data_IF_267224327659
#
_entry.id   IF_267224327659
#
_cell.length_a   1.000
_cell.length_b   1.000
_cell.length_c   1.000
_cell.angle_alpha   90.00
_cell.angle_beta   90.00
_cell.angle_gamma   90.00
#
_symmetry.space_group_name_H-M   'P 1'
#
loop_
_entity.id
_entity.type
_entity.pdbx_description
1 polymer ?
#
# COMPACT_ATOMS: atom_id res chain seq x y z
N UNK A 1 -38.42 7.50 0.37
CA UNK A 1 -38.43 8.71 1.31
C UNK A 1 -38.98 10.14 0.81
N UNK A 2 -38.10 10.75 -0.16
CA UNK A 2 -38.32 11.77 -0.65
C UNK A 2 -40.06 12.40 -1.37
N UNK A 3 -39.91 10.57 -1.73
CA UNK A 3 -41.28 10.93 -2.67
C UNK A 3 -42.51 11.00 -1.95
N UNK A 4 -42.50 10.07 -0.70
CA UNK A 4 -43.38 9.44 0.57
C UNK A 4 -43.70 10.73 1.27
N UNK A 5 -42.87 11.62 1.20
CA UNK A 5 -42.83 12.55 2.47
C UNK A 5 -43.47 14.20 1.44
N UNK A 6 -43.93 13.52 0.07
CA UNK A 6 -44.48 14.80 -0.59
C UNK A 6 -43.31 15.80 -1.20
N UNK A 7 -42.09 15.54 -1.11
CA UNK A 7 -40.80 16.81 -1.58
C UNK A 7 -40.78 16.49 -2.68
N UNK A 8 -40.42 17.45 -3.71
CA UNK A 8 -40.02 17.58 -4.92
C UNK A 8 -38.44 16.85 -5.46
N UNK A 9 -38.21 16.05 -6.30
CA UNK A 9 -37.16 15.00 -6.28
C UNK A 9 -36.26 16.28 -6.74
N UNK A 10 -35.05 16.53 -6.47
CA UNK A 10 -33.89 17.51 -6.59
C UNK A 10 -33.04 17.03 -8.17
N UNK A 11 -33.00 17.70 -8.98
CA UNK A 11 -31.94 17.47 -10.50
C UNK A 11 -30.48 16.74 -10.10
N UNK A 12 -29.90 17.02 -9.03
CA UNK A 12 -28.67 16.52 -8.76
C UNK A 12 -28.51 15.12 -8.39
N UNK A 13 -29.67 14.40 -7.75
CA UNK A 13 -29.61 13.19 -6.93
C UNK A 13 -29.44 11.84 -8.13
N UNK A 14 -28.85 11.19 -7.90
CA UNK A 14 -28.88 10.34 -9.09
C UNK A 14 -29.49 8.56 -8.90
N UNK A 15 -30.28 9.03 -7.52
CA UNK A 15 -31.09 7.62 -7.50
C UNK A 15 -32.55 8.10 -8.01
N UNK A 16 -33.32 6.92 -7.85
CA UNK A 16 -34.73 6.55 -8.51
C UNK A 16 -35.61 6.46 -7.22
N UNK A 17 -36.84 6.74 -7.84
CA UNK A 17 -37.90 6.56 -6.91
C UNK A 17 -38.36 5.34 -7.36
N UNK A 18 -37.97 4.32 -6.17
CA UNK A 18 -38.07 2.44 -6.85
C UNK A 18 -39.59 2.53 -6.68
N UNK A 19 -40.77 3.22 -6.01
CA UNK A 19 -42.35 2.95 -6.23
C UNK A 19 -42.97 3.80 -7.00
N UNK A 20 -42.52 4.19 -8.02
CA UNK A 20 -42.88 5.50 -9.40
C UNK A 20 -44.08 4.05 -10.05
N UNK A 21 -45.10 4.64 -10.56
CA UNK A 21 -45.94 4.14 -11.51
C UNK A 21 -45.03 3.73 -12.81
N UNK A 22 -44.08 4.39 -13.28
CA UNK A 22 -43.73 3.89 -14.68
C UNK A 22 -41.82 3.83 -14.25
N UNK A 23 -41.63 2.95 -12.93
CA UNK A 23 -40.04 3.01 -12.27
C UNK A 23 -39.57 2.31 -14.05
N UNK A 24 -38.53 2.63 -14.20
CA UNK A 24 -37.70 1.68 -15.21
C UNK A 24 -36.49 1.15 -14.54
N UNK A 25 -36.32 -0.43 -14.55
CA UNK A 25 -34.71 -0.88 -14.32
C UNK A 25 -33.51 -0.36 -14.91
N UNK A 26 -32.70 -0.02 -13.75
CA UNK A 26 -31.27 0.66 -13.61
C UNK A 26 -30.45 -0.51 -14.77
N UNK A 27 -29.38 0.11 -15.87
CA UNK A 27 -28.74 -0.90 -16.60
C UNK A 27 -27.60 -1.01 -15.45
N UNK A 28 -27.41 -0.57 -14.76
CA UNK A 28 -26.13 -0.67 -14.23
C UNK A 28 -25.98 -0.38 -12.60
N UNK A 29 -25.58 -0.51 -11.69
CA UNK A 29 -25.36 0.18 -10.07
C UNK A 29 -23.90 0.85 -10.36
N UNK A 30 -23.93 2.06 -10.07
CA UNK A 30 -22.36 2.73 -9.65
C UNK A 30 -22.31 2.33 -8.16
N UNK A 31 -20.78 2.30 -7.58
CA UNK A 31 -20.41 2.35 -6.01
C UNK A 31 -19.07 2.80 -5.99
N UNK A 32 -18.77 3.79 -4.72
CA UNK A 32 -17.57 4.12 -4.72
C UNK A 32 -17.01 3.77 -3.36
N UNK A 33 -16.20 3.28 -2.93
CA UNK A 33 -15.21 3.41 -1.63
C UNK A 33 -14.34 4.57 -1.28
N UNK A 34 -14.03 5.16 -0.26
CA UNK A 34 -12.59 6.44 -0.41
C UNK A 34 -12.14 5.96 1.29
N UNK A 35 -11.62 6.65 1.72
CA UNK A 35 -11.31 6.39 3.00
C UNK A 35 -12.15 5.04 3.69
N UNK A 36 -12.12 4.17 4.30
CA UNK A 36 -12.88 3.63 5.04
C UNK A 36 -11.98 3.51 6.67
N UNK A 37 -12.03 3.87 7.95
CA UNK A 37 -12.08 4.70 9.23
C UNK A 37 -10.53 5.05 9.19
N UNK A 38 -9.19 4.63 9.17
CA UNK A 38 -8.29 5.15 9.17
C UNK A 38 -7.39 4.61 7.70
N UNK A 39 -8.19 4.16 7.29
CA UNK A 39 -7.67 3.80 6.01
C UNK A 39 -7.84 4.46 4.88
N UNK A 40 -6.83 4.77 3.95
CA UNK A 40 -6.74 5.94 2.97
C UNK A 40 -6.77 4.87 1.25
N UNK A 41 -7.73 4.88 0.59
CA UNK A 41 -8.07 4.04 -0.51
C UNK A 41 -9.34 5.08 -1.51
N UNK A 42 -9.14 4.33 -2.79
CA UNK A 42 -10.28 4.90 -3.89
C UNK A 42 -10.42 3.52 -4.71
N UNK A 43 -11.70 3.45 -4.59
CA UNK A 43 -12.13 2.19 -5.47
C UNK A 43 -13.52 2.60 -6.26
N UNK A 44 -13.47 2.42 -7.30
CA UNK A 44 -14.97 2.74 -7.99
C UNK A 44 -15.59 1.35 -8.81
N UNK A 45 -16.83 1.15 -8.49
CA UNK A 45 -16.94 -0.11 -9.43
C UNK A 45 -18.42 -0.29 -9.95
N UNK A 46 -18.59 -0.84 -11.08
CA UNK A 46 -19.78 -0.66 -11.82
C UNK A 46 -20.55 -2.24 -11.61
N UNK A 47 -21.86 -2.51 -11.46
CA UNK A 47 -22.62 -3.67 -11.61
C UNK A 47 -23.59 -3.77 -12.47
N UNK A 48 -23.36 -4.65 -13.80
CA UNK A 48 -24.80 -4.84 -14.12
C UNK A 48 -24.75 -6.28 -13.99
N UNK A 49 -25.88 -6.94 -14.57
CA UNK A 49 -26.98 -7.69 -14.65
C UNK A 49 -26.26 -9.24 -14.17
N UNK A 50 -24.93 -9.49 -14.58
CA UNK A 50 -24.00 -10.52 -15.47
C UNK A 50 -22.46 -10.27 -14.39
N UNK A 51 -22.11 -8.94 -14.85
CA UNK A 51 -20.76 -8.26 -14.31
C UNK A 51 -20.66 -7.71 -13.15
N UNK A 52 -19.76 -7.35 -12.57
CA UNK A 52 -19.08 -6.74 -11.49
C UNK A 52 -17.79 -6.18 -11.96
N UNK A 53 -17.28 -4.83 -12.69
CA UNK A 53 -16.04 -4.35 -12.65
C UNK A 53 -15.61 -3.21 -11.56
N UNK A 54 -14.45 -3.29 -11.29
CA UNK A 54 -14.46 -2.93 -10.35
C UNK A 54 -12.41 -2.20 -10.72
N UNK A 55 -12.51 -1.17 -10.79
CA UNK A 55 -10.99 -0.10 -10.70
C UNK A 55 -10.06 0.61 -9.15
N UNK A 56 -9.38 0.13 -8.78
CA UNK A 56 -8.39 0.44 -7.88
C UNK A 56 -7.75 1.21 -8.15
N UNK A 57 -7.32 2.30 -7.80
CA UNK A 57 -6.87 3.72 -7.71
C UNK A 57 -5.33 3.45 -7.18
N UNK A 58 -5.68 3.09 -5.69
CA UNK A 58 -4.75 2.86 -4.82
C UNK A 58 -3.74 1.51 -5.01
N UNK A 59 -2.71 1.20 -5.55
CA UNK A 59 -2.07 0.12 -5.73
C UNK A 59 -0.80 -0.26 -5.14
N UNK A 60 -0.38 0.57 -4.24
CA UNK A 60 0.65 0.88 -3.62
C UNK A 60 0.57 0.02 -2.49
N UNK A 61 -0.75 -0.59 -2.49
CA UNK A 61 -1.30 -1.08 -0.54
C UNK A 61 -2.10 -2.42 -1.22
N UNK A 62 -1.54 -3.62 -0.24
CA UNK A 62 -2.73 -4.61 -0.52
C UNK A 62 -4.04 -4.47 0.11
N UNK A 63 -5.33 -5.38 -0.13
CA UNK A 63 -6.39 -5.35 0.00
C UNK A 63 -6.83 -5.46 1.45
N UNK A 64 -5.78 -6.35 2.40
CA UNK A 64 -6.15 -6.17 3.35
C UNK A 64 -5.61 -5.14 4.44
N UNK A 65 -5.56 -3.90 4.21
CA UNK A 65 -5.62 -3.12 5.10
C UNK A 65 -5.97 -2.74 6.91
N UNK A 66 -5.47 -2.37 7.08
CA UNK A 66 -5.97 -2.20 9.01
C UNK A 66 -6.76 -1.36 8.94
N UNK A 67 -7.74 -2.30 9.90
CA UNK A 67 -9.15 -0.97 9.67
C UNK A 67 -9.45 -1.69 11.41
N UNK A 68 -11.28 -0.84 11.62
CA UNK A 68 -11.90 -1.19 13.23
C UNK A 68 -12.14 -2.55 13.55
N UNK A 69 -11.57 -3.59 12.54
CA UNK A 69 -11.53 -4.67 13.02
C UNK A 69 -10.61 -5.70 12.83
N UNK A 70 -9.36 -4.65 13.22
CA UNK A 70 -7.88 -5.28 13.35
C UNK A 70 -8.30 -5.48 15.02
N UNK A 71 -7.62 -6.49 15.25
CA UNK A 71 -7.41 -7.08 16.77
C UNK A 71 -8.45 -7.60 17.30
N UNK A 72 -9.84 -8.33 15.80
CA UNK A 72 -10.82 -9.62 15.76
C UNK A 72 -9.83 -10.41 15.67
N UNK A 73 -10.07 -11.75 16.40
CA UNK A 73 -9.30 -13.29 16.45
C UNK A 73 -9.30 -14.11 15.20
N UNK A 74 -10.48 -13.33 14.39
CA UNK A 74 -10.70 -14.05 12.56
C UNK A 74 -9.79 -13.34 12.23
N UNK A 75 -9.39 -12.36 12.17
CA UNK A 75 -8.03 -11.38 11.21
C UNK A 75 -6.75 -11.95 12.03
N UNK A 76 -6.64 -12.17 13.28
CA UNK A 76 -5.68 -12.27 14.00
C UNK A 76 -5.05 -14.00 13.98
N UNK A 77 -6.11 -15.16 13.35
CA UNK A 77 -5.83 -16.22 12.93
C UNK A 77 -5.54 -16.09 11.51
N UNK A 78 -6.14 -14.97 10.42
CA UNK A 78 -5.70 -15.15 9.07
C UNK A 78 -4.31 -14.39 8.83
N UNK A 79 -3.93 -13.83 10.16
CA UNK A 79 -2.36 -12.80 10.03
C UNK A 79 -1.70 -14.25 10.24
N UNK A 80 -1.67 -14.87 11.27
CA UNK A 80 -1.33 -15.81 11.78
C UNK A 80 -0.96 -17.04 10.87
N UNK A 81 -2.04 -17.43 10.06
CA UNK A 81 -2.17 -18.80 8.94
C UNK A 81 -1.44 -18.29 8.08
N UNK A 82 -0.93 -16.71 7.38
CA UNK A 82 0.11 -16.16 6.49
C UNK A 82 1.33 -16.31 7.06
N UNK A 83 2.08 -15.95 7.95
CA UNK A 83 2.91 -15.79 8.96
C UNK A 83 4.09 -17.06 8.41
N UNK A 84 2.79 -18.09 9.24
CA UNK A 84 3.34 -19.57 9.00
C UNK A 84 3.02 -20.41 7.60
N UNK A 85 2.87 -19.58 6.87
CA UNK A 85 2.51 -19.85 5.31
C UNK A 85 1.60 -21.26 5.37
N UNK A 86 0.44 -21.55 6.06
CA UNK A 86 -0.44 -22.21 5.97
C UNK A 86 -1.80 -21.80 5.23
N UNK A 87 -1.78 -20.70 4.46
CA UNK A 87 -2.89 -19.84 4.46
C UNK A 87 -2.52 -20.44 2.48
N UNK A 88 -3.93 -21.09 1.96
CA UNK A 88 -4.56 -21.07 0.65
C UNK A 88 -4.04 -20.43 -0.20
N UNK A 89 -3.07 -20.66 -1.50
CA UNK A 89 -2.57 -19.62 -2.62
C UNK A 89 -3.79 -18.62 -2.83
N UNK A 90 -4.68 -18.65 -3.01
CA UNK A 90 -5.75 -17.71 -3.85
C UNK A 90 -5.98 -17.04 -2.73
N UNK A 91 -5.93 -17.69 -1.20
CA UNK A 91 -6.12 -16.59 -0.19
C UNK A 91 -4.95 -15.26 0.05
N UNK A 92 -3.89 -15.91 -0.08
CA UNK A 92 -2.88 -15.20 0.00
C UNK A 92 -2.99 -13.96 -1.14
N UNK A 93 -3.06 -14.32 -2.34
CA UNK A 93 -3.62 -13.39 -3.71
C UNK A 93 -4.58 -12.64 -3.32
N UNK A 94 -6.14 -12.64 -2.66
CA UNK A 94 -6.78 -11.95 -2.24
C UNK A 94 -6.47 -10.63 -1.33
N UNK A 95 -5.75 -11.52 0.01
CA UNK A 95 -5.55 -10.80 0.98
C UNK A 95 -4.10 -9.76 1.04
N UNK A 96 -3.78 -10.41 0.15
CA UNK A 96 -1.78 -9.86 0.71
C UNK A 96 -1.19 -9.94 -0.15
N UNK A 97 -1.59 -10.76 -1.64
CA UNK A 97 -1.12 -10.10 -2.97
C UNK A 97 -0.94 -8.76 -3.88
N UNK A 98 -0.55 -8.30 -4.89
CA UNK A 98 -0.54 -7.47 -5.81
C UNK A 98 -2.00 -7.18 -5.88
N UNK A 99 -2.28 -5.87 -5.67
CA UNK A 99 -3.74 -5.22 -5.77
C UNK A 99 -3.73 -5.12 -7.06
N UNK A 100 -4.40 -5.48 -8.02
CA UNK A 100 -5.02 -5.75 -9.58
C UNK A 100 -5.40 -4.11 -9.88
N UNK A 101 -5.24 -3.52 -10.96
CA UNK A 101 -5.64 -2.00 -11.17
C UNK A 101 -6.88 -2.16 -11.42
N UNK A 102 -7.89 -3.56 -12.42
CA UNK A 102 -9.17 -3.45 -12.62
C UNK A 102 -8.98 -5.20 -12.51
N UNK A 103 -10.39 -5.31 -11.96
CA UNK A 103 -11.47 -6.28 -11.99
C UNK A 103 -12.47 -6.74 -12.28
N UNK A 104 -12.42 -7.76 -12.81
CA UNK A 104 -13.46 -8.18 -13.90
C UNK A 104 -14.20 -9.41 -13.46
N UNK A 105 -15.50 -9.57 -13.11
CA UNK A 105 -16.33 -10.56 -12.54
C UNK A 105 -17.56 -10.85 -13.46
N UNK A 106 -17.58 -12.65 -13.70
CA UNK A 106 -18.74 -13.10 -14.19
C UNK A 106 -19.61 -13.76 -12.84
N UNK A 107 -20.62 -12.52 -12.19
CA UNK A 107 -21.21 -12.53 -11.09
C UNK A 107 -22.24 -13.90 -10.98
N UNK A 108 -22.75 -14.33 -12.32
CA UNK A 108 -23.35 -15.52 -12.48
C UNK A 108 -23.17 -16.76 -12.42
N UNK A 109 -21.63 -16.85 -12.70
CA UNK A 109 -20.96 -18.21 -12.61
C UNK A 109 -20.17 -18.11 -11.78
N UNK A 110 -19.58 -16.80 -10.82
CA UNK A 110 -18.46 -16.89 -10.20
C UNK A 110 -19.56 -16.18 -8.63
N UNK A 111 -20.65 -16.08 -8.09
CA UNK A 111 -21.07 -15.72 -7.23
C UNK A 111 -20.17 -14.73 -5.97
N UNK A 112 -19.23 -15.79 -5.77
CA UNK A 112 -17.84 -15.44 -4.79
C UNK A 112 -16.92 -14.14 -5.18
N UNK A 113 -16.85 -14.13 -6.33
CA UNK A 113 -16.29 -13.22 -6.98
C UNK A 113 -14.66 -13.68 -6.78
N UNK A 114 -14.09 -14.76 -7.05
CA UNK A 114 -13.29 -15.28 -7.12
C UNK A 114 -12.16 -15.17 -7.87
N UNK A 115 -12.40 -15.08 -9.05
CA UNK A 115 -11.57 -15.24 -10.30
C UNK A 115 -11.75 -14.06 -11.07
N UNK A 116 -10.98 -13.05 -10.99
CA UNK A 116 -10.86 -12.12 -11.46
C UNK A 116 -10.40 -12.18 -13.42
N UNK A 117 -11.16 -12.26 -13.87
CA UNK A 117 -11.36 -12.36 -15.57
C UNK A 117 -10.37 -11.37 -16.16
N UNK A 118 -10.24 -9.77 -15.51
CA UNK A 118 -9.47 -8.45 -16.10
C UNK A 118 -8.24 -8.89 -17.49
N UNK A 119 -7.54 -9.97 -16.73
CA UNK A 119 -6.98 -10.45 -17.99
C UNK A 119 -6.88 -11.20 -18.95
N UNK A 120 -8.64 -11.95 -18.79
CA UNK A 120 -8.43 -12.76 -19.40
C UNK A 120 -8.62 -12.80 -21.60
N UNK A 121 -8.17 -13.11 -22.22
CA UNK A 121 -8.25 -12.89 -23.80
C UNK A 121 -9.78 -12.84 -23.89
N UNK A 122 -10.31 -13.56 -23.27
CA UNK A 122 -12.12 -13.67 -23.82
C UNK A 122 -12.90 -12.43 -23.72
N UNK A 123 -12.39 -12.41 -22.16
CA UNK A 123 -13.27 -11.23 -21.22
C UNK A 123 -13.27 -9.53 -21.84
N UNK A 124 -12.33 -9.77 -23.05
CA UNK A 124 -12.15 -8.03 -23.29
C UNK A 124 -13.05 -7.11 -23.67
N UNK A 125 -13.83 -7.44 -24.30
CA UNK A 125 -14.67 -6.73 -24.97
C UNK A 125 -15.64 -6.73 -23.70
N UNK A 126 -15.66 -7.47 -22.79
CA UNK A 126 -17.02 -7.05 -21.63
C UNK A 126 -16.02 -5.85 -20.66
N UNK A 127 -14.92 -6.30 -20.83
CA UNK A 127 -14.11 -5.48 -19.97
C UNK A 127 -13.89 -3.55 -20.08
N UNK A 128 -13.78 -3.62 -21.67
CA UNK A 128 -13.41 -2.35 -22.27
C UNK A 128 -14.86 -1.65 -22.49
N UNK A 129 -16.15 -2.37 -22.04
CA UNK A 129 -17.56 -1.93 -21.91
C UNK A 129 -18.11 -1.45 -20.89
N UNK A 130 -17.93 -2.11 -19.72
CA UNK A 130 -17.33 -1.60 -18.29
C UNK A 130 -16.65 -0.47 -17.98
N UNK A 131 -15.48 -0.63 -18.60
CA UNK A 131 -14.73 0.43 -18.01
C UNK A 131 -15.27 1.91 -18.70
N UNK A 132 -15.59 1.94 -20.23
CA UNK A 132 -16.56 2.88 -20.19
C UNK A 132 -17.58 3.36 -19.56
N UNK A 133 -18.59 2.27 -19.44
CA UNK A 133 -19.91 2.73 -18.16
C UNK A 133 -19.49 3.37 -17.08
N UNK A 134 -18.05 2.99 -16.34
CA UNK A 134 -17.44 3.70 -15.07
C UNK A 134 -16.85 4.84 -15.29
N UNK A 135 -15.99 5.23 -16.36
CA UNK A 135 -15.90 6.50 -17.08
C UNK A 135 -16.28 7.62 -17.43
N UNK A 136 -17.71 7.11 -17.63
CA UNK A 136 -18.78 7.84 -18.14
C UNK A 136 -19.92 8.02 -17.09
N UNK A 137 -19.96 7.05 -16.43
CA UNK A 137 -20.54 7.65 -14.76
C UNK A 137 -19.38 9.04 -13.94
N UNK A 138 -18.37 8.63 -13.28
CA UNK A 138 -17.27 9.23 -12.53
C UNK A 138 -17.40 10.73 -13.35
N UNK A 139 -17.33 10.94 -14.85
CA UNK A 139 -16.72 11.76 -15.56
C UNK A 139 -17.79 12.68 -15.36
N UNK A 140 -19.16 12.64 -14.52
CA UNK A 140 -20.10 13.48 -13.95
C UNK A 140 -19.88 14.05 -13.12
N UNK A 141 -18.80 13.53 -12.28
CA UNK A 141 -18.17 13.79 -10.81
C UNK A 141 -17.86 13.45 -9.84
N UNK A 142 -16.59 13.16 -9.44
CA UNK A 142 -15.99 12.69 -8.16
C UNK A 142 -14.84 13.15 -7.71
N UNK A 143 -15.79 13.74 -6.30
CA UNK A 143 -15.18 14.30 -5.19
C UNK A 143 -14.04 13.65 -4.78
N UNK A 144 -14.21 12.31 -4.44
CA UNK A 144 -13.20 11.77 -3.97
C UNK A 144 -12.00 11.19 -5.22
N UNK A 145 -12.07 11.89 -6.89
CA UNK A 145 -10.59 12.06 -7.22
C UNK A 145 -9.27 12.44 -7.01
N UNK A 146 -9.33 13.16 -5.87
CA UNK A 146 -8.01 14.12 -5.48
C UNK A 146 -7.80 13.20 -4.40
N UNK A 147 -6.71 13.71 -3.57
CA UNK A 147 -6.22 13.35 -2.15
C UNK A 147 -6.86 13.95 -1.20
N UNK A 148 -7.20 13.55 -0.03
CA UNK A 148 -7.91 13.86 0.75
C UNK A 148 -7.07 15.27 1.11
N UNK A 149 -7.98 16.17 2.17
CA UNK A 149 -7.17 17.78 2.07
C UNK A 149 -6.70 17.66 3.29
N UNK A 150 -5.71 18.39 3.61
CA UNK A 150 -4.89 17.98 5.28
C UNK A 150 -6.05 18.52 6.23
N UNK A 151 -6.94 19.12 6.46
CA UNK A 151 -7.62 19.26 7.69
C UNK A 151 -7.98 17.93 7.75
N UNK A 152 -8.78 16.98 6.77
CA UNK A 152 -9.55 15.83 7.21
C UNK A 152 -8.19 14.94 6.95
N UNK A 153 -7.47 14.87 6.75
CA UNK A 153 -6.24 14.17 7.36
C UNK A 153 -6.14 14.86 8.91
N UNK A 154 -6.09 15.69 8.97
CA UNK A 154 -5.22 16.18 10.14
C UNK A 154 -6.53 14.96 11.58
N UNK A 155 -7.53 15.48 11.08
CA UNK A 155 -8.57 15.15 12.31
C UNK A 155 -9.06 13.75 11.81
N UNK A 156 -8.63 12.83 10.87
CA UNK A 156 -8.62 11.37 11.54
C UNK A 156 -7.31 10.89 12.12
N UNK A 157 -6.55 11.53 11.58
CA UNK A 157 -5.00 10.94 11.40
C UNK A 157 -4.28 11.46 12.94
N UNK A 158 -4.81 12.60 13.69
CA UNK A 158 -4.22 12.62 14.80
C UNK A 158 -5.03 12.54 16.43
N UNK A 159 -6.28 11.62 15.54
CA UNK A 159 -7.36 11.67 17.26
C UNK A 159 -7.19 10.43 17.60
N UNK A 160 -8.59 9.65 17.59
CA UNK A 160 -8.88 7.90 18.34
C UNK A 160 -7.97 7.05 17.14
N UNK A 161 -7.73 7.50 15.84
CA UNK A 161 -7.13 5.96 15.42
C UNK A 161 -5.45 6.18 14.96
N UNK A 162 -5.02 5.22 15.08
CA UNK A 162 -3.59 5.18 14.31
C UNK A 162 -2.99 6.14 12.88
N UNK A 163 -3.93 5.79 11.84
CA UNK A 163 -4.00 6.32 10.74
C UNK A 163 -2.59 5.56 9.87
N UNK A 164 -2.02 5.06 9.50
CA UNK A 164 -1.26 3.89 8.69
C UNK A 164 -1.13 3.83 7.59
N UNK A 165 -1.52 4.84 7.03
CA UNK A 165 -0.98 5.25 5.64
C UNK A 165 0.06 6.22 5.32
N UNK A 166 0.61 6.54 4.13
CA UNK A 166 1.66 7.25 4.32
C UNK A 166 1.12 8.97 3.92
N UNK A 167 -0.21 8.88 3.31
CA UNK A 167 -0.63 10.19 3.47
C UNK A 167 -0.69 11.05 4.81
N UNK A 168 -0.89 10.40 5.77
CA UNK A 168 -0.79 10.74 7.23
C UNK A 168 0.33 11.84 7.52
N UNK A 169 1.85 10.98 6.70
CA UNK A 169 2.80 11.97 7.38
C UNK A 169 2.84 13.42 6.75
N UNK A 170 1.90 13.84 5.25
CA UNK A 170 2.31 14.97 5.31
C UNK A 170 1.60 15.76 6.64
N UNK A 171 0.99 15.86 7.51
CA UNK A 171 0.43 16.32 8.44
C UNK A 171 0.49 15.84 10.00
N UNK A 172 1.95 14.96 9.75
CA UNK A 172 2.32 14.81 11.14
C UNK A 172 3.82 15.81 11.16
N UNK A 173 4.04 15.66 12.41
CA UNK A 173 5.52 16.73 12.93
C UNK A 173 6.47 15.38 12.86
N UNK A 174 7.20 15.10 11.98
CA UNK A 174 8.82 14.60 12.31
C UNK A 174 9.47 15.94 12.55
N UNK A 175 10.15 15.80 14.01
CA UNK A 175 11.02 16.66 14.69
C UNK A 175 12.36 16.36 14.32
N UNK A 176 12.80 15.57 14.89
CA UNK A 176 14.08 15.29 14.60
C UNK A 176 14.49 14.89 12.46
N UNK A 177 13.83 14.31 12.08
CA UNK A 177 13.97 14.46 10.51
C UNK A 177 14.06 12.89 9.91
N UNK A 178 14.14 12.05 10.99
CA UNK A 178 13.92 10.58 10.51
C UNK A 178 13.38 10.06 9.79
N UNK A 179 12.64 10.15 8.90
CA UNK A 179 11.05 10.24 8.77
C UNK A 179 10.49 9.54 9.01
N UNK A 180 10.16 9.42 10.02
CA UNK A 180 8.32 8.65 10.93
C UNK A 180 8.89 10.18 11.78
N UNK A 181 7.19 10.11 11.92
CA UNK A 181 6.25 10.96 12.89
C UNK A 181 7.03 10.99 14.31
N UNK A 182 6.56 11.91 14.87
CA UNK A 182 7.14 12.03 15.96
C UNK A 182 5.98 10.87 17.41
N UNK A 183 4.63 11.30 16.55
CA UNK A 183 3.95 10.45 17.44
C UNK A 183 3.75 9.23 17.00
N UNK A 184 4.33 8.43 15.59
CA UNK A 184 4.79 7.39 15.03
C UNK A 184 5.44 6.04 15.85
N UNK A 185 6.58 7.37 16.05
CA UNK A 185 7.74 6.85 17.21
C UNK A 185 7.15 6.04 18.33
N UNK A 186 6.42 7.44 19.26
CA UNK A 186 5.89 7.09 20.10
C UNK A 186 5.19 6.17 20.86
N UNK A 187 4.19 5.68 19.25
CA UNK A 187 3.14 4.33 19.46
C UNK A 187 3.88 3.29 19.13
N UNK A 188 5.05 3.18 18.56
CA UNK A 188 6.24 1.88 18.55
C UNK A 188 7.11 1.96 19.79
N UNK A 189 7.11 2.90 20.42
CA UNK A 189 8.18 2.68 21.79
C UNK A 189 9.34 3.30 21.20
N UNK A 190 9.47 4.25 20.00
CA UNK A 190 10.68 4.64 20.29
C UNK A 190 11.12 6.20 20.67
N UNK A 191 12.27 6.58 20.40
CA UNK A 191 12.05 8.15 20.91
C UNK A 191 12.38 9.48 19.47
N UNK A 192 10.95 10.11 19.62
CA UNK A 192 11.16 10.80 18.60
C UNK A 192 12.34 12.48 18.56
N UNK A 193 13.07 12.47 19.19
CA UNK A 193 14.25 13.24 19.52
C UNK A 193 15.79 12.58 19.29
N UNK A 194 15.82 11.10 19.22
CA UNK A 194 17.19 10.42 18.86
C UNK A 194 18.20 11.04 17.60
N UNK A 195 17.31 11.15 16.41
CA UNK A 195 17.65 11.49 15.31
C UNK A 195 18.62 10.12 14.38
N UNK A 196 17.60 8.98 15.17
CA UNK A 196 18.50 7.99 14.49
C UNK A 196 18.23 7.59 12.83
N UNK A 197 18.64 6.72 12.34
CA UNK A 197 18.04 6.43 11.22
C UNK A 197 17.84 4.66 11.98
N UNK A 198 16.55 4.11 11.61
CA UNK A 198 15.74 3.19 12.00
C UNK A 198 14.29 3.20 11.16
N UNK A 199 14.45 1.83 10.60
CA UNK A 199 13.08 1.36 9.88
C UNK A 199 12.53 0.17 10.37
N UNK A 200 11.59 -0.32 10.94
CA UNK A 200 12.07 -1.83 11.16
C UNK A 200 9.99 -2.33 10.84
N UNK A 201 9.61 -1.26 10.11
CA UNK A 201 8.51 -1.70 9.26
C UNK A 201 7.47 -3.03 10.30
N UNK A 202 7.17 -2.25 11.56
CA UNK A 202 6.60 -2.90 12.56
C UNK A 202 5.41 -2.17 12.64
N UNK A 203 5.60 -1.12 12.36
CA UNK A 203 4.22 0.36 12.41
C UNK A 203 2.82 0.03 12.22
N UNK A 204 2.54 -1.49 11.78
CA UNK A 204 0.82 -1.58 11.58
C UNK A 204 0.75 -1.47 10.26
N UNK A 205 0.04 -2.18 10.09
CA UNK A 205 -0.34 -2.10 8.75
C UNK A 205 0.92 -2.66 7.32
N UNK A 206 0.48 -2.92 6.42
CA UNK A 206 1.06 -3.44 5.40
C UNK A 206 1.75 -1.91 5.03
N UNK A 207 2.66 -0.92 5.41
CA UNK A 207 3.42 0.22 5.70
C UNK A 207 4.22 0.05 5.15
N UNK A 208 5.31 0.84 4.42
CA UNK A 208 6.48 1.15 3.70
C UNK A 208 7.40 1.63 4.78
N UNK A 209 6.72 2.48 5.58
CA UNK A 209 7.51 3.69 6.39
C UNK A 209 8.31 4.45 5.73
N UNK A 210 7.42 4.99 4.18
CA UNK A 210 7.92 6.08 3.32
C UNK A 210 8.42 5.52 2.02
N UNK A 211 9.36 4.10 2.25
CA UNK A 211 9.58 3.70 1.26
C UNK A 211 9.11 3.35 0.04
N UNK A 212 9.53 3.91 -1.31
CA UNK A 212 8.92 3.99 -2.71
C UNK A 212 9.62 2.60 -3.26
N UNK A 213 9.11 1.75 -3.95
CA UNK A 213 9.71 1.12 -5.72
C UNK A 213 9.85 1.96 -6.54
N UNK A 214 11.11 1.52 -7.33
CA UNK A 214 11.34 2.29 -9.13
C UNK A 214 10.81 1.70 -10.24
N UNK A 215 9.46 0.71 -9.46
CA UNK A 215 8.74 -0.01 -10.87
C UNK A 215 8.99 -1.38 -11.03
N UNK A 216 10.87 -1.48 -10.61
CA UNK A 216 11.10 -2.65 -10.79
C UNK A 216 10.92 -3.81 -10.04
N UNK A 217 9.73 -3.60 -8.97
CA UNK A 217 10.06 -4.58 -7.96
C UNK A 217 8.10 -5.06 -8.01
N UNK A 218 7.09 -5.79 -7.65
CA UNK A 218 6.11 -6.27 -6.92
C UNK A 218 6.25 -4.51 -5.62
N UNK A 219 4.68 -4.97 -5.42
CA UNK A 219 4.76 -4.00 -3.81
C UNK A 219 5.17 -4.70 -2.88
N UNK A 220 6.48 -3.65 -2.51
CA UNK A 220 7.14 -4.04 -1.49
C UNK A 220 6.74 -3.78 0.06
N UNK A 221 5.30 -3.43 0.07
CA UNK A 221 4.33 -3.85 1.48
C UNK A 221 4.59 -5.22 1.68
N UNK A 222 4.94 -5.76 2.94
CA UNK A 222 5.54 -7.38 2.75
C UNK A 222 4.28 -7.48 4.22
N UNK A 223 4.94 -8.24 4.70
CA UNK A 223 4.45 -9.01 5.80
C UNK A 223 3.93 -7.92 7.09
N UNK A 224 3.25 -7.67 8.24
CA UNK A 224 3.14 -6.86 8.91
C UNK A 224 4.87 -6.97 9.75
N UNK A 225 5.28 -6.48 9.58
CA UNK A 225 7.33 -6.27 10.54
C UNK A 225 8.19 -6.05 9.35
N UNK A 226 7.60 -6.49 7.96
CA UNK A 226 8.32 -6.71 6.40
C UNK A 226 8.50 -5.75 5.82
N UNK A 227 9.14 -5.32 4.95
CA UNK A 227 9.11 -5.34 3.30
C UNK A 227 9.19 -6.93 2.74
N UNK A 228 8.17 -6.67 1.83
CA UNK A 228 8.49 -8.25 0.89
C UNK A 228 8.24 -7.68 -0.21
N UNK A 229 9.53 -8.43 -1.42
CA UNK A 229 9.01 -7.96 -2.74
C UNK A 229 9.95 -9.28 -3.65
N UNK A 230 9.56 -9.16 -4.96
CA UNK A 230 9.86 -9.90 -6.21
C UNK A 230 10.47 -9.25 -7.09
N UNK A 231 11.86 -9.24 -7.58
CA UNK A 231 12.51 -8.59 -8.63
C UNK A 231 11.43 -8.69 -10.28
N UNK A 232 11.20 -7.94 -10.94
CA UNK A 232 10.83 -7.71 -11.63
C UNK A 232 11.43 -7.79 -12.77
N UNK A 233 13.09 -7.80 -12.60
CA UNK A 233 14.31 -7.70 -13.83
C UNK A 233 15.49 -7.59 -12.63
N UNK A 234 16.64 -8.16 -13.34
CA UNK A 234 17.80 -8.05 -12.51
C UNK A 234 18.16 -7.52 -11.88
N UNK A 235 18.15 -6.08 -11.82
CA UNK A 235 18.21 -5.21 -10.71
C UNK A 235 16.81 -4.08 -10.26
N UNK A 236 16.68 -3.80 -9.54
CA UNK A 236 15.22 -3.13 -9.02
C UNK A 236 15.93 -2.33 -7.72
N UNK A 237 15.29 -1.46 -7.43
CA UNK A 237 15.77 -0.11 -6.07
C UNK A 237 14.33 0.27 -5.52
N UNK A 238 14.70 0.23 -3.72
CA UNK A 238 13.87 1.19 -3.32
C UNK A 238 14.01 2.09 -2.59
N UNK A 239 13.65 3.13 -2.39
CA UNK A 239 14.08 4.62 -2.16
C UNK A 239 13.36 5.34 -0.77
N UNK A 240 13.87 5.90 -0.02
CA UNK A 240 13.21 6.61 1.01
C UNK A 240 13.98 8.08 0.92
N UNK A 241 12.78 8.91 0.38
CA UNK A 241 12.94 10.46 0.15
C UNK A 241 12.71 11.55 1.12
N UNK A 242 13.19 12.66 1.46
CA UNK A 242 12.11 13.51 2.39
C UNK A 242 13.04 13.74 3.58
N UNK A 243 13.88 12.96 3.86
CA UNK A 243 14.93 12.57 5.06
C UNK A 243 15.93 13.90 5.04
N UNK A 244 15.98 13.90 6.76
CA UNK A 244 16.96 15.10 7.03
C UNK A 244 17.69 14.47 8.33
N UNK A 245 18.27 13.50 8.18
CA UNK A 245 19.05 12.62 8.98
C UNK A 245 20.41 13.18 9.41
N UNK A 246 21.17 13.45 10.61
CA UNK A 246 21.91 14.05 10.64
C UNK A 246 23.07 12.74 10.85
N UNK A 247 24.23 12.81 9.96
CA UNK A 247 24.99 11.83 9.43
C UNK A 247 26.03 11.88 10.69
N UNK A 248 26.33 13.05 11.67
CA UNK A 248 26.61 13.14 12.64
C UNK A 248 26.33 12.35 13.76
N UNK A 249 24.89 12.20 13.99
CA UNK A 249 24.22 11.11 14.23
C UNK A 249 24.24 9.48 14.69
N UNK A 250 24.75 10.10 13.39
CA UNK A 250 24.55 8.35 12.68
C UNK A 250 25.88 8.09 12.29
N UNK A 251 26.63 7.21 13.10
CA UNK A 251 28.20 7.23 12.24
C UNK A 251 27.77 5.14 12.77
N UNK A 252 28.98 4.95 12.33
CA UNK A 252 29.20 3.42 12.10
C UNK A 252 29.38 2.70 10.91
N UNK A 253 28.23 1.56 11.03
CA UNK A 253 27.69 0.47 9.62
C UNK A 253 26.37 1.16 9.36
N UNK A 254 26.33 1.52 7.96
CA UNK A 254 24.58 1.39 7.65
C UNK A 254 24.35 -0.55 7.62
N UNK A 255 23.52 -0.61 8.19
CA UNK A 255 22.86 -1.69 8.71
C UNK A 255 21.23 -2.76 7.51
N UNK A 256 21.19 -3.50 7.09
CA UNK A 256 20.02 -4.29 6.34
C UNK A 256 20.25 -5.39 7.24
N UNK A 257 18.69 -6.01 7.73
CA UNK A 257 18.40 -7.48 8.16
C UNK A 257 17.91 -7.75 7.03
N UNK A 258 17.83 -8.66 6.27
CA UNK A 258 17.17 -9.36 4.65
C UNK A 258 17.50 -10.85 5.08
N UNK A 259 16.94 -11.67 3.78
CA UNK A 259 16.74 -12.87 3.64
C UNK A 259 16.52 -12.73 1.99
N UNK A 260 16.82 -14.01 1.10
CA UNK A 260 16.65 -13.73 -0.23
C UNK A 260 16.67 -15.36 -0.69
N UNK A 261 15.62 -15.31 -1.91
CA UNK A 261 15.50 -16.72 -2.27
C UNK A 261 16.75 -16.53 -3.59
N UNK A 262 17.40 -15.71 -3.90
CA UNK A 262 18.38 -15.83 -4.74
C UNK A 262 19.34 -15.02 -4.27
N UNK A 263 20.93 -15.32 -4.69
CA UNK A 263 21.84 -14.60 -4.41
C UNK A 263 21.93 -13.03 -4.97
N UNK A 264 22.16 -12.52 -3.93
CA UNK A 264 21.94 -10.51 -4.04
C UNK A 264 23.08 -9.82 -3.89
N UNK A 265 23.35 -8.87 -4.55
CA UNK A 265 24.27 -7.49 -4.51
C UNK A 265 23.39 -6.60 -4.25
N UNK A 266 23.27 -6.21 -2.45
CA UNK A 266 22.54 -4.76 -2.14
C UNK A 266 23.75 -3.99 -2.58
N UNK A 267 23.74 -2.62 -3.53
CA UNK A 267 24.32 -1.05 -3.32
C UNK A 267 23.48 -0.31 -2.49
N UNK A 268 23.77 0.57 -1.65
CA UNK A 268 23.47 1.57 -1.26
C UNK A 268 23.55 2.65 -1.23
N UNK A 269 23.13 4.06 -1.80
CA UNK A 269 22.92 5.33 -2.06
C UNK A 269 22.92 6.18 -1.42
N UNK A 270 23.11 7.50 -0.93
CA UNK A 270 22.96 8.66 0.01
C UNK A 270 23.03 9.48 -0.66
N UNK A 271 21.88 10.70 -0.93
CA UNK A 271 21.93 11.37 -1.35
C UNK A 271 22.32 11.88 -2.90
N UNK A 272 22.40 10.49 -3.75
CA UNK A 272 23.06 10.11 -5.21
C UNK A 272 24.49 9.72 -4.86
N UNK A 273 24.93 9.73 -3.71
CA UNK A 273 26.28 9.42 -3.41
C UNK A 273 26.31 7.86 -3.37
N UNK A 274 27.02 7.07 -4.10
CA UNK A 274 27.36 5.58 -3.12
C UNK A 274 28.48 5.41 -1.79
N UNK A 275 27.62 4.81 -1.01
CA UNK A 275 28.40 4.43 0.45
C UNK A 275 28.71 3.00 0.51
N UNK A 276 28.42 2.01 0.08
CA UNK A 276 29.11 0.76 -0.55
C UNK A 276 28.04 -0.13 -1.26
N UNK A 277 28.87 -1.83 -1.31
CA UNK A 277 27.92 -2.55 -1.67
C UNK A 277 28.23 -3.68 -0.84
N UNK A 278 27.23 -4.78 -0.68
CA UNK A 278 27.48 -5.75 -0.06
C UNK A 278 26.98 -7.15 -0.93
N UNK A 279 27.42 -8.19 -1.09
CA UNK A 279 26.80 -9.32 -1.52
C UNK A 279 26.90 -10.14 -0.33
N UNK A 280 25.40 -11.10 -0.64
CA UNK A 280 24.72 -11.85 0.14
C UNK A 280 24.66 -13.05 -0.80
N UNK A 281 24.60 -14.39 -0.01
CA UNK A 281 24.33 -15.57 -0.40
C UNK A 281 22.54 -15.87 -0.21
N UNK A 282 21.88 -16.92 -1.32
CA UNK A 282 20.63 -17.05 -0.63
C UNK A 282 20.66 -17.87 0.40
N UNK A 283 19.38 -17.36 0.89
CA UNK A 283 18.84 -18.01 2.55
C UNK A 283 17.77 -17.95 2.50
N UNK A 284 17.23 -18.44 3.72
CA UNK A 284 15.88 -18.77 3.90
C UNK A 284 15.85 -18.28 5.56
N UNK A 285 17.01 -18.09 5.86
CA UNK A 285 17.07 -17.21 7.37
C UNK A 285 17.61 -16.17 7.43
N UNK A 286 17.08 -15.38 7.74
CA UNK A 286 17.48 -13.45 8.25
C UNK A 286 18.60 -13.50 8.45
N UNK A 287 19.49 -12.94 7.77
CA UNK A 287 20.94 -11.87 8.47
C UNK A 287 21.44 -10.84 8.06
N UNK A 288 22.01 -9.83 8.80
CA UNK A 288 22.76 -8.81 8.80
C UNK A 288 23.31 -8.47 7.86
N UNK A 289 23.50 -7.44 6.93
CA UNK A 289 24.47 -7.24 6.10
C UNK A 289 25.11 -5.84 6.22
N UNK A 290 26.14 -5.01 6.51
CA UNK A 290 26.73 -4.13 7.50
C UNK A 290 27.19 -3.37 6.15
N UNK A 291 27.77 -2.28 6.20
CA UNK A 291 28.45 -1.39 5.09
C UNK A 291 28.76 -0.32 5.90
N UNK A 292 30.35 -0.23 6.29
CA UNK A 292 30.93 0.72 7.18
C UNK A 292 30.54 2.65 6.21
N UNK A 293 30.09 3.21 6.96
CA UNK A 293 29.84 4.96 6.77
C UNK A 293 30.91 5.07 6.20
N UNK A 294 31.64 5.44 6.00
CA UNK A 294 33.03 6.63 5.25
C UNK A 294 32.85 8.35 5.17
N UNK A 295 33.41 8.59 4.33
CA UNK A 295 33.31 9.92 4.12
C UNK A 295 32.93 10.53 2.89
N UNK A 296 31.52 9.37 2.41
CA UNK A 296 30.60 9.97 1.67
C UNK A 296 29.34 10.24 2.71
N UNK A 297 29.16 9.69 3.81
CA UNK A 297 28.39 10.02 5.16
C UNK A 297 28.85 11.29 5.52
N UNK A 298 27.86 12.14 4.74
CA UNK A 298 28.55 13.84 5.25
C UNK A 298 27.25 14.71 5.76
N UNK A 299 27.18 15.29 6.25
CA UNK A 299 26.42 16.66 6.78
C UNK A 299 24.52 15.76 6.95
N UNK A 300 23.54 16.54 6.17
CA UNK A 300 22.25 15.93 5.99
C UNK A 300 22.25 15.03 5.15
N UNK A 301 21.68 14.03 5.40
CA UNK A 301 20.64 12.65 4.78
C UNK A 301 19.66 13.56 4.34
N UNK A 302 19.49 13.28 2.92
CA UNK A 302 17.89 14.07 2.27
C UNK A 302 17.36 12.19 2.00
N UNK A 303 18.01 11.77 1.11
CA UNK A 303 17.63 10.25 0.56
C UNK A 303 18.12 9.35 1.01
N UNK A 304 17.76 8.29 0.36
CA UNK A 304 18.68 6.66 0.74
C UNK A 304 17.62 5.67 -0.48
N UNK A 305 18.44 5.22 -1.45
CA UNK A 305 18.36 3.85 -2.18
C UNK A 305 19.44 3.14 -2.28
N UNK A 306 18.54 1.96 -1.93
CA UNK A 306 18.38 0.91 -2.16
C UNK A 306 18.39 -0.24 -3.42
N UNK A 307 19.42 -0.51 -4.10
CA UNK A 307 19.41 -1.19 -4.97
C UNK A 307 19.86 -2.78 -4.90
N UNK A 308 18.93 -3.37 -5.05
CA UNK A 308 19.23 -4.99 -5.73
C UNK A 308 19.57 -5.49 -6.20
N UNK A 309 20.71 -6.17 -6.79
CA UNK A 309 20.83 -7.06 -7.90
C UNK A 309 20.98 -8.41 -7.86
N UNK A 310 19.91 -9.55 -8.38
CA UNK A 310 19.44 -10.83 -7.83
C UNK A 310 19.05 -11.37 -9.31
N UNK A 311 18.85 -12.64 -9.72
CA UNK A 311 18.12 -13.29 -10.64
C UNK A 311 16.58 -12.81 -10.60
N UNK A 312 15.82 -12.70 -11.34
CA UNK A 312 14.59 -12.53 -11.67
C UNK A 312 13.73 -13.02 -11.15
N UNK A 313 12.37 -12.74 -10.46
CA UNK A 313 11.87 -13.38 -9.70
C UNK A 313 12.33 -14.06 -8.64
N UNK A 314 13.86 -13.42 -7.87
CA UNK A 314 14.40 -13.93 -6.24
C UNK A 314 13.37 -12.64 -5.90
N UNK A 315 12.83 -13.59 -4.46
CA UNK A 315 12.00 -12.47 -3.38
C UNK A 315 12.92 -12.41 -2.35
N UNK A 316 12.97 -10.68 -2.08
CA UNK A 316 13.55 -10.37 -1.16
C UNK A 316 12.72 -10.11 0.19
N UNK A 317 13.03 -10.04 1.32
CA UNK A 317 12.68 -10.16 2.04
C UNK A 317 13.47 -9.29 3.44
N UNK A 318 12.87 -7.60 3.68
CA UNK A 318 14.20 -6.72 4.41
C UNK A 318 12.97 -6.77 6.05
N UNK A 319 13.24 -6.95 7.23
CA UNK A 319 12.83 -7.36 8.47
C UNK A 319 13.22 -5.34 8.96
N UNK A 320 14.82 -4.96 8.95
CA UNK A 320 14.41 -3.71 9.35
C UNK A 320 16.07 -3.02 8.30
N UNK A 321 16.13 -1.82 8.68
CA UNK A 321 17.41 -1.08 7.72
C UNK A 321 17.64 0.03 9.27
N UNK A 322 18.91 0.05 9.78
CA UNK A 322 19.23 1.24 10.29
C UNK A 322 20.66 1.65 10.62
N UNK A 323 21.10 2.68 11.65
CA UNK A 323 21.99 2.31 11.55
C UNK A 323 23.02 2.18 13.07
N UNK A 324 24.40 1.11 12.94
CA UNK A 324 24.92 0.64 14.08
C UNK A 324 25.69 1.11 14.65
#
# INVERSE_FOLDING_TARGET
>A
TLSWGGIPYPKWIEGQNLFAPDFQAREFVGSGRDRCDHTIDRVRTIRTDRYRYTKNYKLDRVFLQPQYRDGRNFLDALREAYAAGTLSPKLVEIYFGERPAEELYDIVKDPAQVNNLAKSAEYQDTLISHRKILNDWVAKGDLGAGEEPKIELEQNGNGRFKGVNAEYERVRTDSDGDGLSDRWEKFNGRDPGDGKLQFEFDCGGWQTEGWESDGGLTNIAGRQGFLDFNLLTEVASISRDGLKIDAGKNKGKFALRLRSSGATELKVVANGEALGSAGFSKSDQFTTIEIPLGDSWTGIIKSLQLSFSAPKDSTIEVDWIRVQ
#
